data_IF_957915471670
#
_entry.id   IF_957915471670
#
_cell.length_a   1.000
_cell.length_b   1.000
_cell.length_c   1.000
_cell.angle_alpha   90.00
_cell.angle_beta   90.00
_cell.angle_gamma   90.00
#
_symmetry.space_group_name_H-M   'P 1'
#
loop_
_entity.id
_entity.type
_entity.pdbx_description
1 polymer ?
#
# COMPACT_ATOMS: atom_id res chain seq x y z
N UNK A 1 39.33 -44.41 4.82
CA UNK A 1 40.82 -43.59 5.09
C UNK A 1 40.71 -43.36 6.67
N UNK A 2 41.78 -43.90 7.75
CA UNK A 2 41.59 -43.20 9.20
C UNK A 2 42.43 -41.88 9.38
N UNK A 3 41.33 -41.05 10.10
CA UNK A 3 41.67 -39.69 10.10
C UNK A 3 42.52 -39.26 11.21
N UNK A 4 43.04 -40.40 12.16
CA UNK A 4 43.86 -40.40 12.91
C UNK A 4 45.05 -40.27 12.81
N UNK A 5 45.71 -40.58 11.62
CA UNK A 5 47.35 -40.55 11.41
C UNK A 5 47.28 -39.02 10.62
N UNK A 6 46.44 -37.92 11.02
CA UNK A 6 46.54 -36.52 10.03
C UNK A 6 47.40 -36.06 11.42
N UNK A 7 48.56 -35.28 10.83
CA UNK A 7 49.49 -34.17 12.14
C UNK A 7 48.75 -32.94 12.31
N UNK A 8 48.65 -32.60 13.15
CA UNK A 8 47.86 -32.01 14.61
C UNK A 8 47.80 -30.46 13.34
N UNK A 9 48.74 -30.03 12.70
CA UNK A 9 48.15 -28.61 11.29
C UNK A 9 47.27 -29.19 10.57
N UNK A 10 47.40 -30.28 10.14
CA UNK A 10 46.01 -30.54 9.35
C UNK A 10 44.61 -30.95 9.96
N UNK A 11 44.67 -30.77 11.09
CA UNK A 11 43.43 -31.34 11.46
C UNK A 11 42.53 -29.83 11.70
N UNK A 12 43.07 -29.41 12.23
CA UNK A 12 43.33 -27.65 12.98
C UNK A 12 43.06 -26.87 11.66
N UNK A 13 43.44 -26.84 10.84
CA UNK A 13 43.17 -26.91 9.53
C UNK A 13 41.81 -26.78 9.06
N UNK A 14 41.13 -28.38 8.67
CA UNK A 14 40.18 -28.89 8.61
C UNK A 14 38.88 -27.95 9.00
N UNK A 15 39.07 -28.38 10.96
CA UNK A 15 37.96 -27.76 11.86
C UNK A 15 37.87 -26.19 11.38
N UNK A 16 39.09 -25.58 11.25
CA UNK A 16 39.00 -23.80 11.23
C UNK A 16 38.11 -23.76 9.79
N UNK A 17 38.49 -24.51 8.49
CA UNK A 17 37.83 -24.42 7.37
C UNK A 17 36.62 -24.91 7.44
N UNK A 18 36.06 -26.12 8.04
CA UNK A 18 34.84 -25.91 7.99
C UNK A 18 33.76 -24.70 9.09
N UNK A 19 34.40 -24.50 10.14
CA UNK A 19 33.54 -22.87 10.67
C UNK A 19 33.70 -22.27 9.93
N UNK A 20 34.72 -21.83 9.00
CA UNK A 20 34.89 -20.19 7.73
C UNK A 20 33.78 -20.75 6.82
N UNK A 21 33.65 -22.10 6.39
CA UNK A 21 32.98 -22.56 5.27
C UNK A 21 31.10 -21.93 6.15
N UNK A 22 30.81 -22.46 7.11
CA UNK A 22 29.84 -22.50 7.35
C UNK A 22 29.32 -20.83 7.63
N UNK A 23 30.31 -20.24 8.63
CA UNK A 23 30.63 -18.78 8.83
C UNK A 23 30.01 -17.61 7.50
N UNK A 24 30.51 -18.17 6.34
CA UNK A 24 30.61 -17.45 5.04
C UNK A 24 29.08 -18.05 4.57
N UNK A 25 28.60 -19.33 4.85
CA UNK A 25 27.35 -19.66 4.46
C UNK A 25 26.20 -19.25 4.83
N UNK A 26 26.27 -18.89 6.45
CA UNK A 26 25.35 -18.43 7.89
C UNK A 26 25.62 -16.52 7.31
N UNK A 27 25.97 -16.15 6.82
CA UNK A 27 26.82 -14.68 6.80
C UNK A 27 25.69 -14.02 4.56
N UNK A 28 26.21 -15.15 4.20
CA UNK A 28 25.28 -15.03 2.78
C UNK A 28 23.62 -15.13 2.70
N UNK A 29 23.39 -16.44 3.63
CA UNK A 29 21.57 -16.41 3.34
C UNK A 29 21.59 -15.23 4.31
N UNK A 30 22.12 -14.76 5.70
CA UNK A 30 21.50 -13.86 5.94
C UNK A 30 21.18 -12.32 5.34
N UNK A 31 22.61 -12.27 4.82
CA UNK A 31 22.02 -11.08 3.44
C UNK A 31 21.39 -11.33 2.75
N UNK A 32 20.88 -12.60 2.30
CA UNK A 32 19.61 -12.93 1.07
C UNK A 32 18.17 -12.97 1.92
N UNK A 33 18.39 -13.11 2.95
CA UNK A 33 17.04 -12.52 3.77
C UNK A 33 16.83 -11.13 4.18
N UNK A 34 18.00 -10.57 4.51
CA UNK A 34 17.57 -9.14 4.94
C UNK A 34 17.65 -8.46 3.46
N UNK A 35 17.89 -8.85 1.99
CA UNK A 35 17.57 -8.32 0.79
C UNK A 35 16.03 -8.65 1.08
N UNK A 36 15.69 -9.20 0.93
CA UNK A 36 14.06 -10.18 1.01
C UNK A 36 13.01 -9.61 1.45
N UNK A 37 13.42 -9.00 3.05
CA UNK A 37 12.47 -7.99 3.90
C UNK A 37 12.82 -6.50 3.64
N UNK A 38 14.09 -6.34 2.96
CA UNK A 38 14.27 -5.05 2.59
C UNK A 38 13.35 -4.77 1.45
N UNK A 39 13.25 -5.71 0.54
CA UNK A 39 12.25 -5.49 -0.85
C UNK A 39 10.67 -5.16 -0.14
N UNK A 40 10.49 -6.25 0.33
CA UNK A 40 9.26 -6.22 1.12
C UNK A 40 8.83 -4.53 1.82
N UNK A 41 10.03 -3.89 2.55
CA UNK A 41 9.44 -2.78 3.44
C UNK A 41 9.80 -1.63 2.08
N UNK A 42 10.32 -1.75 1.07
CA UNK A 42 10.17 -0.66 -0.17
C UNK A 42 9.43 -0.80 -0.93
N UNK A 43 8.64 -1.66 -0.96
CA UNK A 43 7.35 -2.05 -1.89
C UNK A 43 6.29 -1.50 -1.07
N UNK A 44 6.33 -1.46 0.17
CA UNK A 44 5.07 -1.17 1.06
C UNK A 44 5.23 0.73 0.93
N UNK A 45 6.50 1.10 1.61
CA UNK A 45 6.22 2.76 1.55
C UNK A 45 6.92 2.87 0.50
N UNK A 46 7.03 2.77 -1.21
CA UNK A 46 7.47 3.46 -2.37
C UNK A 46 6.11 3.18 -3.27
N UNK A 47 5.48 2.22 -2.90
CA UNK A 47 3.98 1.81 -3.51
C UNK A 47 2.79 1.53 -2.45
N UNK A 48 2.71 0.60 -1.63
CA UNK A 48 1.26 0.97 -1.14
C UNK A 48 0.47 1.79 -0.11
N UNK A 49 1.65 2.75 0.42
CA UNK A 49 1.49 3.78 1.42
C UNK A 49 1.25 4.67 0.54
N UNK A 50 1.73 5.13 -0.28
CA UNK A 50 1.44 6.13 -1.02
C UNK A 50 0.09 5.99 -2.32
N UNK A 51 -0.33 4.53 -2.58
CA UNK A 51 -1.31 4.50 -3.20
C UNK A 51 -2.63 4.51 -2.41
N UNK A 52 -2.58 4.07 -0.89
CA UNK A 52 -3.33 4.62 0.34
C UNK A 52 -3.96 5.69 0.81
N UNK A 53 -2.77 6.39 0.70
CA UNK A 53 -2.62 8.10 0.64
C UNK A 53 -3.65 8.50 -0.46
N UNK A 54 -3.63 8.09 -1.72
CA UNK A 54 -4.07 9.27 -2.61
C UNK A 54 -5.18 8.13 -2.55
N UNK A 55 -6.02 7.04 -2.04
CA UNK A 55 -7.05 6.54 -2.51
C UNK A 55 -8.05 7.40 -1.30
N UNK A 56 -7.30 7.61 -0.13
CA UNK A 56 -8.18 8.77 1.01
C UNK A 56 -8.12 9.60 0.59
N UNK A 57 -7.50 10.45 -0.21
CA UNK A 57 -7.00 11.37 -0.69
C UNK A 57 -8.48 11.90 -1.53
N UNK A 58 -8.88 10.59 -2.35
CA UNK A 58 -9.83 10.44 -3.43
C UNK A 58 -11.29 10.82 -2.70
N UNK A 59 -11.23 9.98 -1.45
CA UNK A 59 -12.11 10.24 -0.56
C UNK A 59 -12.53 11.59 0.12
N UNK A 60 -11.52 11.60 0.21
CA UNK A 60 -11.46 13.56 1.31
C UNK A 60 -12.11 14.41 0.18
N UNK A 61 -11.21 14.60 -0.73
CA UNK A 61 -12.14 15.73 -1.84
C UNK A 61 -13.27 15.05 -2.46
N UNK A 62 -13.71 13.68 -2.67
CA UNK A 62 -14.92 13.80 -3.20
C UNK A 62 -16.56 14.20 -1.55
N UNK A 63 -15.55 14.09 -0.34
CA UNK A 63 -16.49 15.13 0.80
C UNK A 63 -16.61 16.25 0.49
N UNK A 64 -15.31 17.00 0.43
CA UNK A 64 -15.26 18.11 0.07
C UNK A 64 -16.49 18.65 -1.00
N UNK A 65 -16.31 18.35 -1.74
CA UNK A 65 -17.17 18.32 -3.15
C UNK A 65 -18.58 18.61 -2.73
N UNK A 66 -18.75 16.86 -1.88
CA UNK A 66 -20.24 17.07 -1.36
C UNK A 66 -20.64 17.78 -0.47
N UNK A 67 -19.83 18.53 0.40
CA UNK A 67 -20.17 19.78 1.40
C UNK A 67 -20.54 20.73 1.01
N UNK A 68 -19.01 21.65 -0.35
CA UNK A 68 -19.49 22.21 -0.67
C UNK A 68 -20.87 22.79 -1.44
N UNK A 69 -21.06 21.55 -2.39
CA UNK A 69 -22.24 21.44 -2.86
C UNK A 69 -24.02 21.82 -2.50
N UNK A 70 -23.38 21.05 -1.12
CA UNK A 70 -24.67 21.44 0.26
C UNK A 70 -24.30 23.08 0.71
N UNK A 71 -23.66 23.70 0.99
CA UNK A 71 -23.72 24.61 0.88
C UNK A 71 -24.22 25.63 -0.05
N UNK A 72 -23.64 25.54 -1.05
CA UNK A 72 -24.80 26.39 -1.87
C UNK A 72 -25.82 26.27 -2.03
N UNK A 73 -26.91 25.02 -1.53
CA UNK A 73 -27.96 24.64 -1.27
C UNK A 73 -28.74 25.12 -0.36
N UNK A 74 -27.80 25.71 0.74
CA UNK A 74 -28.44 25.86 2.05
C UNK A 74 -27.90 27.35 2.15
N UNK A 75 -27.18 28.08 1.49
CA UNK A 75 -26.64 29.88 1.26
C UNK A 75 -27.42 30.27 0.18
N UNK A 76 -28.12 31.27 0.16
CA UNK A 76 -28.53 32.18 -1.02
C UNK A 76 -27.19 33.14 -1.39
N UNK A 77 -26.37 33.45 -0.57
CA UNK A 77 -24.96 34.64 -0.47
C UNK A 77 -24.56 34.59 -1.94
N UNK A 78 -24.50 35.14 -2.57
CA UNK A 78 -23.80 35.04 -3.92
C UNK A 78 -22.31 34.94 -4.11
N UNK A 79 -22.13 35.45 -2.94
CA UNK A 79 -20.12 35.77 -2.31
C UNK A 79 -19.71 34.42 -1.87
N UNK A 80 -20.70 33.60 -0.98
CA UNK A 80 -20.61 32.10 -0.48
C UNK A 80 -20.65 31.24 -1.53
N UNK A 81 -21.44 31.33 -2.59
CA UNK A 81 -22.03 30.45 -4.03
C UNK A 81 -20.66 30.49 -4.97
N UNK A 82 -19.74 31.50 -4.97
CA UNK A 82 -18.88 31.91 -5.79
C UNK A 82 -17.20 31.13 -4.96
N UNK A 83 -17.28 31.27 -3.50
CA UNK A 83 -16.22 30.79 -2.83
C UNK A 83 -16.50 29.14 -3.02
N UNK A 84 -17.49 28.23 -2.89
CA UNK A 84 -18.58 26.82 -3.03
C UNK A 84 -17.68 26.26 -4.04
N UNK A 85 -17.94 27.29 -5.65
CA UNK A 85 -17.56 26.69 -6.63
C UNK A 85 -16.29 26.87 -7.08
N UNK A 86 -15.57 27.81 -6.55
CA UNK A 86 -13.33 27.13 -5.95
C UNK A 86 -13.86 26.15 -5.63
N UNK A 87 -13.95 26.07 -4.67
CA UNK A 87 -13.46 24.44 -3.65
C UNK A 87 -13.69 23.42 -4.60
N UNK A 88 -15.42 23.55 -5.05
CA UNK A 88 -15.39 21.96 -6.02
C UNK A 88 -14.67 22.41 -6.95
N UNK A 89 -13.95 23.51 -7.40
CA UNK A 89 -13.30 22.83 -8.98
C UNK A 89 -11.27 22.55 -8.44
N UNK A 90 -11.40 23.28 -6.89
CA UNK A 90 -10.09 22.83 -6.38
C UNK A 90 -9.89 20.98 -6.32
N UNK A 91 -11.01 21.03 -5.69
CA UNK A 91 -10.93 19.34 -5.26
C UNK A 91 -11.45 18.38 -6.49
N UNK A 92 -11.77 18.64 -7.05
CA UNK A 92 -12.14 18.23 -8.38
C UNK A 92 -10.95 17.69 -9.40
N UNK A 93 -10.22 18.88 -9.47
CA UNK A 93 -8.51 18.50 -10.09
C UNK A 93 -8.31 17.95 -9.14
N UNK A 94 -7.81 18.37 -7.71
CA UNK A 94 -6.81 17.11 -6.96
C UNK A 94 -7.24 16.07 -6.79
N UNK A 95 -8.61 15.41 -6.59
CA UNK A 95 -8.60 14.35 -6.88
C UNK A 95 -8.69 13.89 -7.90
N UNK A 96 -8.94 14.42 -9.78
CA UNK A 96 -8.35 14.08 -10.30
C UNK A 96 -7.13 13.56 -10.69
N UNK A 97 -5.99 14.41 -10.17
CA UNK A 97 -4.66 14.21 -10.04
C UNK A 97 -4.20 13.35 -9.47
N UNK A 98 -4.94 12.56 -7.86
CA UNK A 98 -4.51 10.99 -7.43
C UNK A 98 -5.09 9.98 -8.55
N UNK A 99 -6.43 9.85 -9.22
CA UNK A 99 -6.32 8.81 -9.88
C UNK A 99 -5.45 8.49 -10.99
N UNK A 100 -4.96 10.04 -11.04
CA UNK A 100 -3.84 9.70 -12.38
C UNK A 100 -2.60 9.52 -12.07
N UNK A 101 -2.20 9.73 -10.25
CA UNK A 101 -0.88 9.24 -10.03
C UNK A 101 -0.84 7.90 -9.77
N UNK A 102 -2.27 7.20 -9.29
CA UNK A 102 -2.72 5.85 -8.91
C UNK A 102 -2.52 5.10 -10.31
N UNK A 103 -2.71 5.49 -11.31
CA UNK A 103 -2.75 4.95 -12.93
C UNK A 103 -1.13 4.30 -13.31
N UNK A 104 -0.34 5.44 -12.46
CA UNK A 104 1.06 4.87 -13.13
C UNK A 104 1.61 4.25 -12.24
N UNK A 105 1.31 4.17 -10.50
CA UNK A 105 1.83 3.42 -9.74
C UNK A 105 1.22 1.65 -9.31
N UNK A 106 0.12 1.55 -9.93
CA UNK A 106 -0.63 0.35 -9.02
C UNK A 106 -0.29 -0.59 -10.99
N UNK A 107 0.20 -1.88 -10.21
CA UNK A 107 0.52 -2.79 -11.26
C UNK A 107 -0.57 -4.31 -10.93
N UNK A 108 -1.43 -3.92 -9.97
CA UNK A 108 -2.22 -5.53 -9.86
C UNK A 108 -4.09 -5.32 -10.64
N UNK A 109 -3.87 -6.48 -11.86
CA UNK A 109 -5.36 -6.38 -12.65
C UNK A 109 -5.93 -5.80 -11.62
N UNK A 110 -6.68 -6.38 -10.19
CA UNK A 110 -7.39 -6.25 -9.73
C UNK A 110 -8.07 -4.51 -8.99
N UNK A 111 -6.51 -4.21 -8.90
CA UNK A 111 -6.39 -2.61 -8.34
C UNK A 111 -6.62 -1.88 -9.28
N UNK A 112 -6.14 -2.31 -10.83
CA UNK A 112 -6.52 -1.42 -11.55
C UNK A 112 -7.98 -1.38 -12.11
N UNK A 113 -8.69 -2.81 -11.92
CA UNK A 113 -10.02 -3.22 -12.43
C UNK A 113 -10.87 -1.99 -11.64
N UNK A 114 -10.82 -2.30 -10.42
CA UNK A 114 -11.04 -0.74 -8.72
C UNK A 114 -10.63 0.57 -9.54
N UNK A 115 -9.66 1.07 -10.01
CA UNK A 115 -9.62 2.01 -10.57
C UNK A 115 -10.47 2.75 -11.44
N UNK A 116 -10.44 1.84 -12.72
CA UNK A 116 -11.23 1.79 -13.45
C UNK A 116 -12.85 1.75 -13.44
N UNK A 117 -13.63 1.28 -12.06
CA UNK A 117 -14.40 1.80 -11.64
C UNK A 117 -14.84 3.36 -10.91
N UNK A 118 -13.06 3.42 -10.17
CA UNK A 118 -13.16 5.18 -9.51
C UNK A 118 -13.49 5.69 -10.47
N UNK A 119 -12.80 5.59 -12.07
CA UNK A 119 -12.76 7.21 -13.16
C UNK A 119 -14.44 7.00 -13.72
N UNK A 120 -15.03 5.76 -13.53
CA UNK A 120 -16.25 5.82 -14.40
C UNK A 120 -17.57 6.56 -13.44
N UNK A 121 -17.00 6.50 -12.17
CA UNK A 121 -18.02 6.61 -11.25
C UNK A 121 -17.85 8.12 -10.46
N UNK A 122 -16.66 8.07 -10.99
CA UNK A 122 -15.88 9.95 -11.08
C UNK A 122 -16.57 10.86 -12.25
N UNK A 123 -16.77 10.21 -13.01
CA UNK A 123 -17.28 11.19 -14.60
C UNK A 123 -18.60 11.28 -14.55
N UNK A 124 -19.48 10.14 -14.41
CA UNK A 124 -21.14 10.25 -13.99
C UNK A 124 -20.96 11.37 -12.51
N UNK A 125 -20.54 11.29 -10.96
CA UNK A 125 -20.29 11.82 -10.38
C UNK A 125 -20.21 13.47 -10.70
N UNK A 126 -19.39 13.75 -11.24
CA UNK A 126 -19.65 15.27 -11.79
C UNK A 126 -20.35 15.78 -13.15
N UNK A 127 -20.79 14.91 -13.61
CA UNK A 127 -22.16 15.11 -14.92
C UNK A 127 -23.01 15.57 -13.44
N UNK A 128 -23.42 14.84 -12.77
CA UNK A 128 -24.70 14.95 -11.61
C UNK A 128 -24.16 16.43 -10.97
N UNK A 129 -22.74 16.82 -10.53
CA UNK A 129 -22.73 17.81 -10.03
C UNK A 129 -22.67 18.78 -10.84
N UNK A 130 -22.54 19.03 -11.80
CA UNK A 130 -22.80 20.00 -13.16
C UNK A 130 -24.36 20.21 -13.25
N UNK A 131 -25.16 19.68 -13.65
CA UNK A 131 -26.54 19.03 -12.84
C UNK A 131 -27.25 20.28 -12.12
N UNK A 132 -26.43 19.70 -10.97
CA UNK A 132 -27.10 20.27 -9.45
C UNK A 132 -26.62 21.49 -9.48
N UNK A 133 -25.36 22.00 -10.27
CA UNK A 133 -25.23 23.39 -9.52
C UNK A 133 -25.94 24.10 -10.72
N UNK A 134 -26.16 23.79 -11.59
CA UNK A 134 -27.16 24.48 -12.60
C UNK A 134 -28.63 24.73 -12.20
N UNK A 135 -29.13 23.51 -11.67
CA UNK A 135 -30.32 24.28 -10.85
C UNK A 135 -30.36 24.99 -9.72
N UNK A 136 -29.02 24.66 -8.90
CA UNK A 136 -29.32 25.81 -7.71
C UNK A 136 -29.10 27.70 -8.42
N UNK A 137 -28.09 27.45 -9.10
CA UNK A 137 -28.08 28.59 -10.00
C UNK A 137 -29.44 29.34 -10.20
N UNK A 138 -30.05 28.60 -11.07
CA UNK A 138 -31.62 28.94 -11.63
C UNK A 138 -32.58 29.29 -10.66
N UNK A 139 -31.97 29.08 -9.40
CA UNK A 139 -33.27 28.64 -8.44
C UNK A 139 -34.04 27.87 -8.36
N UNK A 140 -33.87 26.88 -8.74
CA UNK A 140 -34.96 25.88 -8.73
C UNK A 140 -34.40 24.99 -7.51
N UNK A 141 -35.09 25.20 -6.12
CA UNK A 141 -34.60 24.69 -5.13
C UNK A 141 -35.15 22.90 -4.83
N UNK A 142 -36.48 22.89 -5.37
CA UNK A 142 -37.26 21.53 -5.39
C UNK A 142 -36.65 21.07 -5.91
N UNK A 143 -36.64 21.18 -7.72
CA UNK A 143 -36.01 20.28 -8.78
C UNK A 143 -34.30 20.13 -8.43
N UNK A 144 -33.61 20.82 -7.60
CA UNK A 144 -32.02 20.54 -6.78
C UNK A 144 -32.67 19.46 -5.94
N UNK A 145 -33.25 19.46 -4.98
CA UNK A 145 -33.45 18.55 -4.01
C UNK A 145 -34.02 17.18 -4.48
N UNK A 146 -34.87 17.79 -5.78
CA UNK A 146 -34.98 15.79 -6.11
C UNK A 146 -33.88 15.33 -6.67
N UNK A 147 -33.12 16.20 -7.28
CA UNK A 147 -32.17 15.55 -8.29
C UNK A 147 -30.46 15.16 -7.24
N UNK A 148 -30.83 15.56 -6.55
CA UNK A 148 -29.62 15.44 -5.51
C UNK A 148 -30.25 13.90 -4.94
N UNK A 149 -31.60 13.97 -4.23
CA UNK A 149 -31.61 12.80 -3.79
C UNK A 149 -32.09 11.44 -4.62
N UNK A 150 -32.45 11.86 -5.99
CA UNK A 150 -32.69 10.32 -7.05
C UNK A 150 -31.32 10.41 -7.50
N UNK A 151 -30.61 11.47 -7.97
CA UNK A 151 -29.22 11.14 -9.30
C UNK A 151 -27.84 11.15 -8.36
N UNK A 152 -27.92 12.25 -7.70
CA UNK A 152 -26.30 12.88 -6.93
C UNK A 152 -26.14 11.75 -6.29
N UNK A 153 -27.15 11.92 -5.25
CA UNK A 153 -26.82 10.85 -3.64
C UNK A 153 -26.12 9.07 -4.26
N UNK A 154 -27.14 8.50 -4.68
CA UNK A 154 -26.61 7.32 -5.58
C UNK A 154 -25.13 7.48 -6.16
N UNK A 155 -24.48 8.00 -6.88
CA UNK A 155 -23.82 8.73 -7.98
C UNK A 155 -22.51 8.74 -7.46
N UNK A 156 -22.74 9.57 -5.86
CA UNK A 156 -21.78 10.19 -4.86
C UNK A 156 -21.42 8.30 -4.07
N UNK A 157 -22.86 7.57 -3.61
CA UNK A 157 -22.72 6.57 -3.39
C UNK A 157 -21.51 5.05 -4.00
N UNK A 158 -21.77 4.92 -5.54
CA UNK A 158 -20.90 4.39 -6.39
C UNK A 158 -19.43 4.88 -5.86
N UNK A 159 -19.34 5.97 -6.03
CA UNK A 159 -17.97 6.80 -6.74
C UNK A 159 -17.45 5.90 -5.23
N UNK A 160 -17.84 6.12 -3.59
CA UNK A 160 -17.78 6.05 -2.05
C UNK A 160 -17.11 4.78 -2.10
N UNK A 161 -18.23 3.99 -3.06
CA UNK A 161 -17.74 2.50 -2.54
C UNK A 161 -16.93 2.05 -2.88
N UNK A 162 -16.55 2.07 -4.62
CA UNK A 162 -15.22 1.78 -5.52
C UNK A 162 -14.07 2.22 -5.15
N UNK A 163 -13.98 3.58 -4.05
CA UNK A 163 -12.76 3.98 -3.40
C UNK A 163 -12.87 3.18 -1.90
N UNK A 164 -13.85 2.88 -1.52
CA UNK A 164 -13.77 1.53 -0.10
C UNK A 164 -13.07 0.42 -0.51
N UNK A 165 -13.73 -0.14 -1.58
CA UNK A 165 -13.38 -1.49 -2.08
C UNK A 165 -11.69 -1.22 -2.16
N UNK A 166 -11.09 -0.14 -3.08
CA UNK A 166 -9.70 -0.26 -3.49
C UNK A 166 -9.16 -0.13 -2.25
N UNK A 167 -8.94 0.92 -0.73
CA UNK A 167 -8.76 0.75 0.03
C UNK A 167 -8.58 -0.09 1.09
N UNK A 168 -9.64 -1.18 1.04
CA UNK A 168 -9.83 -2.44 1.54
C UNK A 168 -8.63 -3.36 0.52
N UNK A 169 -8.86 -3.55 -0.71
CA UNK A 169 -7.96 -4.48 -1.71
C UNK A 169 -6.07 -3.61 -0.68
N UNK A 170 -6.16 -2.42 -0.90
CA UNK A 170 -4.55 -1.77 -0.62
C UNK A 170 -4.18 -2.30 1.08
N UNK A 171 -5.11 -2.37 1.88
CA UNK A 171 -4.90 -2.72 2.94
C UNK A 171 -4.70 -4.81 3.63
N UNK A 172 -5.42 -5.04 2.02
CA UNK A 172 -5.38 -6.61 2.28
C UNK A 172 -3.83 -7.45 2.13
N UNK A 173 -3.16 -6.11 0.61
CA UNK A 173 -1.55 -6.43 -0.22
C UNK A 173 -0.53 -5.99 1.14
N UNK A 174 -0.63 -4.95 2.05
CA UNK A 174 -0.23 -4.35 3.07
C UNK A 174 -0.05 -5.50 4.25
N UNK A 175 -1.17 -5.83 4.86
CA UNK A 175 -1.55 -7.23 5.74
C UNK A 175 -0.79 -8.28 4.92
N UNK A 176 -0.79 -8.69 4.03
CA UNK A 176 -0.10 -9.98 3.72
C UNK A 176 1.45 -9.57 2.78
N UNK A 177 2.25 -8.66 3.05
CA UNK A 177 3.53 -8.04 2.97
C UNK A 177 3.76 -8.38 4.40
N UNK A 178 3.36 -7.57 5.28
CA UNK A 178 3.59 -7.76 6.42
C UNK A 178 3.98 -8.89 7.36
N UNK A 179 2.40 -10.06 7.16
CA UNK A 179 3.04 -11.46 7.69
C UNK A 179 3.95 -12.24 6.62
N UNK A 180 4.65 -12.29 5.35
CA UNK A 180 5.68 -12.53 4.78
C UNK A 180 6.66 -12.06 5.10
N UNK A 181 7.05 -11.05 5.89
CA UNK A 181 8.27 -10.55 6.30
C UNK A 181 8.28 -10.93 7.80
N UNK A 182 7.54 -11.01 8.39
CA UNK A 182 7.21 -11.62 9.94
C UNK A 182 7.80 -12.95 9.61
N UNK A 183 7.32 -13.60 8.79
CA UNK A 183 7.53 -15.23 8.67
C UNK A 183 8.95 -15.54 8.41
N UNK A 184 9.62 -14.44 7.13
CA UNK A 184 10.66 -14.23 6.63
C UNK A 184 11.83 -14.17 8.23
N UNK A 185 11.61 -13.05 9.15
CA UNK A 185 12.44 -13.15 9.82
C UNK A 185 12.17 -14.03 10.64
N UNK A 186 11.25 -14.73 11.50
CA UNK A 186 11.46 -16.04 12.41
C UNK A 186 12.08 -17.56 11.46
N UNK A 187 11.98 -17.54 10.24
CA UNK A 187 12.67 -18.27 9.28
C UNK A 187 13.78 -18.28 10.04
N UNK A 188 14.36 -17.09 9.18
CA UNK A 188 15.62 -16.60 9.41
C UNK A 188 16.51 -16.79 10.86
N UNK A 189 16.15 -15.90 11.53
CA UNK A 189 16.35 -16.46 12.72
C UNK A 189 16.58 -17.73 13.66
N UNK A 190 15.55 -18.62 13.27
CA UNK A 190 15.80 -20.40 13.73
C UNK A 190 16.95 -20.54 12.90
N UNK A 191 17.15 -20.17 11.38
CA UNK A 191 18.20 -20.58 10.37
C UNK A 191 19.54 -20.32 11.78
N UNK A 192 19.90 -19.41 11.88
CA UNK A 192 21.00 -18.33 12.61
C UNK A 192 21.04 -19.37 13.79
N UNK A 193 20.06 -19.49 14.34
CA UNK A 193 20.22 -20.54 15.84
C UNK A 193 20.97 -21.54 15.29
N UNK A 194 20.43 -22.70 14.83
CA UNK A 194 20.66 -24.04 14.03
C UNK A 194 22.04 -23.55 13.80
N UNK A 195 22.32 -22.75 12.71
CA UNK A 195 24.27 -22.98 12.11
C UNK A 195 24.79 -22.26 13.48
N UNK A 196 24.40 -21.30 14.12
CA UNK A 196 25.26 -21.17 15.46
C UNK A 196 25.77 -22.26 16.29
N UNK A 197 24.96 -23.30 16.19
CA UNK A 197 24.68 -24.41 17.36
C UNK A 197 25.45 -25.26 16.49
N UNK A 198 25.21 -25.84 15.09
CA UNK A 198 26.25 -27.03 14.78
C UNK A 198 27.59 -26.09 14.26
N UNK A 199 27.79 -25.18 13.82
CA UNK A 199 29.19 -24.27 14.15
C UNK A 199 29.81 -24.81 15.73
N UNK A 200 29.31 -24.58 16.47
CA UNK A 200 29.69 -24.46 18.46
C UNK A 200 29.78 -25.96 18.06
N UNK A 201 29.06 -26.95 17.68
CA UNK A 201 29.63 -28.69 18.10
C UNK A 201 30.53 -29.32 17.21
N UNK A 202 30.44 -28.43 16.30
CA UNK A 202 32.13 -28.97 15.09
C UNK A 202 32.79 -28.40 15.93
N UNK A 203 33.24 -27.29 16.67
CA UNK A 203 34.35 -26.66 17.21
C UNK A 203 34.59 -27.88 18.30
N UNK A 204 33.44 -27.98 19.03
CA UNK A 204 33.83 -29.03 20.27
C UNK A 204 34.33 -30.21 19.64
N UNK A 205 33.46 -31.25 18.83
CA UNK A 205 34.08 -32.17 18.15
C UNK A 205 35.35 -32.09 17.70
N UNK A 206 36.42 -31.10 16.84
CA UNK A 206 37.08 -31.27 16.33
C UNK A 206 38.92 -30.60 17.51
N UNK A 207 37.65 -30.11 18.81
CA UNK A 207 38.65 -30.33 19.80
C UNK A 207 38.81 -30.87 20.62
N UNK A 208 37.88 -31.67 20.89
CA UNK A 208 37.88 -32.99 21.16
C UNK A 208 39.06 -34.25 20.68
N UNK A 209 38.45 -34.50 19.46
CA UNK A 209 39.48 -35.16 18.72
C UNK A 209 40.62 -35.02 18.61
N UNK A 210 41.11 -33.97 18.96
CA UNK A 210 42.59 -33.57 19.06
C UNK A 210 43.44 -34.22 20.13
#
# INVERSE_FOLDING_TARGET
MNLSNLNIAKRLAIGFGIVGVLLLGSQTFSITMLSRVSAGTAELAERRIPNMNGTNAVLAETNDIAVALRNMMLDADPADREKQLAEIASSRKALQANLEAMRKTLAYPAAIALLDRMEAANGKYLQGQETLIKLIEAGDEQGARAFLKATLRPALGELKQAVGEQLVMQKEFSDKTAEQARATEASTRLMMIVLALVSLAVAILVAWWN
#
